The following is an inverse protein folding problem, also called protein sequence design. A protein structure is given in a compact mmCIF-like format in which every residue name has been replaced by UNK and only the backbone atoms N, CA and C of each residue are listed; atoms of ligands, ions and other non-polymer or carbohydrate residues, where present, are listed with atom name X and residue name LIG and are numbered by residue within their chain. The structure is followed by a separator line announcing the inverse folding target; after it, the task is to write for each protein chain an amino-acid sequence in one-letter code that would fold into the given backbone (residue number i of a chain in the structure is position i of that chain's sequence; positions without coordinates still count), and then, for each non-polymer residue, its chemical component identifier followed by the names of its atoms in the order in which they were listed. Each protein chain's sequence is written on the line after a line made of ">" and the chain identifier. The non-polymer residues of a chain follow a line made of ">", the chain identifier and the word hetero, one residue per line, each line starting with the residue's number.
data_IF_058521827626
#
_entry.id   IF_058521827626
#
_cell.length_a   1.000
_cell.length_b   1.000
_cell.length_c   1.000
_cell.angle_alpha   90.00
_cell.angle_beta   90.00
_cell.angle_gamma   90.00
#
_symmetry.space_group_name_H-M   'P 1'
#
loop_
_entity.id
_entity.type
_entity.pdbx_description
1 polymer ?
#
# COMPACT_ATOMS: atom_id res chain seq x y z
N UNK A 1 11.18 13.92 19.00
CA UNK A 1 9.63 14.19 18.08
C UNK A 1 8.85 13.35 18.15
N UNK A 2 7.78 12.36 18.73
CA UNK A 2 7.18 11.52 18.10
C UNK A 2 6.89 11.69 16.22
N UNK A 3 7.22 9.89 16.11
CA UNK A 3 7.41 10.44 14.29
C UNK A 3 5.97 9.79 14.22
N UNK A 4 5.37 10.70 13.26
CA UNK A 4 3.91 10.76 12.71
C UNK A 4 3.92 9.43 11.64
N UNK A 5 3.03 9.00 11.31
CA UNK A 5 3.10 7.15 10.53
C UNK A 5 2.50 7.84 9.58
N UNK A 6 2.85 7.42 8.21
CA UNK A 6 2.67 7.70 7.06
C UNK A 6 1.01 6.51 6.80
N UNK A 7 0.25 6.50 6.17
CA UNK A 7 -0.28 6.04 5.96
C UNK A 7 -1.17 6.29 4.53
N UNK A 8 -0.55 5.40 3.63
CA UNK A 8 -0.79 4.90 1.67
C UNK A 8 -2.05 4.72 1.72
N UNK A 9 -3.02 4.81 1.11
CA UNK A 9 -4.37 3.85 1.05
C UNK A 9 -4.53 3.93 -0.45
N UNK A 10 -5.02 2.64 -1.16
CA UNK A 10 -5.21 2.39 -2.77
C UNK A 10 -6.32 1.07 -2.90
N UNK A 11 -7.13 2.05 -3.37
CA UNK A 11 -8.18 1.50 -4.02
C UNK A 11 -7.72 0.65 -5.52
N UNK A 12 -8.87 -0.28 -5.79
CA UNK A 12 -8.70 -1.46 -6.63
C UNK A 12 -9.59 -1.42 -7.51
N UNK A 13 -10.53 -0.27 -7.97
CA UNK A 13 -11.24 -0.15 -9.34
C UNK A 13 -11.17 1.01 -10.45
N UNK A 14 -11.39 1.22 -10.98
CA UNK A 14 -11.35 2.09 -12.11
C UNK A 14 -12.07 3.35 -12.10
N UNK A 15 -12.10 4.63 -11.81
CA UNK A 15 -12.84 5.55 -11.93
C UNK A 15 -13.45 6.04 -10.47
N UNK A 16 -12.61 6.01 -9.69
CA UNK A 16 -12.71 6.52 -7.76
C UNK A 16 -12.48 8.10 -7.68
N UNK A 17 -13.71 8.55 -7.58
CA UNK A 17 -13.68 9.94 -6.94
C UNK A 17 -12.76 9.60 -5.28
N UNK A 18 -12.32 11.39 -5.18
CA UNK A 18 -11.48 11.42 -3.85
C UNK A 18 -12.35 11.23 -2.50
N UNK A 19 -11.85 10.48 -1.72
CA UNK A 19 -12.28 10.20 -0.55
C UNK A 19 -13.70 8.76 -0.61
N UNK A 20 -12.91 8.09 -1.34
CA UNK A 20 -13.01 6.90 -0.99
C UNK A 20 -13.15 5.98 0.35
N UNK A 21 -11.70 6.22 0.99
CA UNK A 21 -11.41 6.26 2.45
C UNK A 21 -11.90 6.56 3.48
N UNK A 22 -12.78 7.56 3.20
CA UNK A 22 -13.17 8.35 4.16
C UNK A 22 -13.84 7.54 5.23
N UNK A 23 -14.45 6.66 5.31
CA UNK A 23 -15.11 6.08 6.46
C UNK A 23 -13.86 5.32 7.42
N UNK A 24 -13.08 4.54 6.35
CA UNK A 24 -11.73 3.96 6.67
C UNK A 24 -11.22 5.02 7.71
N UNK A 25 -10.70 5.96 7.16
CA UNK A 25 -10.13 7.20 7.81
C UNK A 25 -10.67 7.58 8.83
N UNK A 26 -11.53 7.87 9.51
CA UNK A 26 -12.89 8.22 10.28
C UNK A 26 -12.32 7.46 11.64
N UNK A 27 -12.48 5.88 11.00
CA UNK A 27 -12.65 4.68 11.64
C UNK A 27 -11.21 4.62 12.49
N UNK A 28 -10.22 4.32 11.79
CA UNK A 28 -8.92 4.74 11.86
C UNK A 28 -8.83 5.45 13.33
N UNK A 29 -8.78 7.03 12.25
CA UNK A 29 -8.52 8.25 13.52
C UNK A 29 -9.13 7.94 15.00
N UNK A 30 -10.42 7.55 15.11
CA UNK A 30 -11.11 7.45 16.36
C UNK A 30 -10.45 6.78 17.22
N UNK A 31 -10.40 5.39 16.68
CA UNK A 31 -9.66 4.21 17.48
C UNK A 31 -8.06 4.36 17.78
N UNK A 32 -7.46 4.85 17.05
CA UNK A 32 -5.89 5.12 17.42
C UNK A 32 -6.35 6.25 18.18
N UNK A 33 -6.80 7.24 18.12
CA UNK A 33 -7.11 9.10 19.34
C UNK A 33 -7.23 8.35 20.53
N UNK A 34 -8.07 6.85 20.41
CA UNK A 34 -8.35 6.04 21.53
C UNK A 34 -7.48 5.78 22.45
N UNK A 35 -6.62 4.77 21.47
CA UNK A 35 -6.08 3.97 21.77
C UNK A 35 -4.29 4.61 22.34
N UNK A 36 -4.03 5.98 22.01
CA UNK A 36 -2.79 6.78 22.52
C UNK A 36 -3.74 7.53 23.04
N UNK A 37 -4.64 7.99 24.16
CA UNK A 37 -5.20 8.82 24.47
C UNK A 37 -4.36 9.25 25.93
N UNK A 38 -3.91 10.45 25.72
CA UNK A 38 -3.32 11.38 27.38
C UNK A 38 -1.78 11.30 27.08
N UNK A 39 -1.79 10.29 25.50
CA UNK A 39 0.08 10.48 24.98
C UNK A 39 0.53 11.61 24.44
N UNK A 40 -0.17 12.34 23.53
CA UNK A 40 0.29 13.80 23.00
C UNK A 40 -1.52 14.48 23.06
N UNK A 41 -1.18 16.04 23.24
CA UNK A 41 -2.65 16.54 22.63
C UNK A 41 -3.36 16.58 21.66
N UNK A 42 -3.02 15.78 20.61
CA UNK A 42 -3.74 15.80 19.35
C UNK A 42 -3.21 14.53 18.72
N UNK A 43 -3.96 13.55 19.33
CA UNK A 43 -3.61 11.81 18.53
C UNK A 43 -3.72 12.11 16.82
N UNK A 44 -4.83 12.77 16.43
CA UNK A 44 -5.56 12.71 14.87
C UNK A 44 -4.37 13.10 14.52
N UNK A 45 -3.64 14.00 14.19
CA UNK A 45 -2.33 14.83 14.04
C UNK A 45 -1.21 13.98 13.87
N UNK A 46 -1.44 12.59 14.40
CA UNK A 46 -0.42 11.74 14.77
C UNK A 46 -0.07 10.78 13.54
N UNK A 47 -1.12 10.86 12.29
CA UNK A 47 -1.81 10.18 11.17
C UNK A 47 -1.66 11.04 10.15
N UNK A 48 -0.61 10.34 8.99
CA UNK A 48 -0.85 11.65 8.04
C UNK A 48 -1.50 10.35 6.69
N UNK A 49 -2.69 10.64 6.46
CA UNK A 49 -3.06 9.83 5.14
C UNK A 49 -3.26 10.27 3.94
N UNK A 50 -2.61 9.70 2.81
CA UNK A 50 -2.42 9.81 1.39
C UNK A 50 -3.12 8.83 0.68
N UNK A 51 -4.35 9.29 -0.15
CA UNK A 51 -5.09 8.35 -1.27
C UNK A 51 -4.65 8.31 -2.66
N UNK A 52 -4.20 7.53 -3.09
CA UNK A 52 -3.66 7.45 -4.12
C UNK A 52 -4.79 7.20 -4.98
N UNK A 53 -4.75 7.52 -5.96
CA UNK A 53 -5.72 8.01 -7.37
C UNK A 53 -4.81 7.80 -8.77
N UNK A 54 -4.71 5.92 -8.95
CA UNK A 54 -4.02 5.92 -9.69
C UNK A 54 -4.33 5.63 -10.76
N UNK A 55 -6.11 5.56 -10.72
CA UNK A 55 -6.91 5.04 -12.01
C UNK A 55 -6.76 6.65 -13.37
N UNK A 56 -6.84 7.64 -12.82
CA UNK A 56 -6.80 8.64 -13.59
C UNK A 56 -5.54 8.43 -14.42
N UNK A 57 -4.88 7.81 -14.38
CA UNK A 57 -3.80 7.77 -15.63
C UNK A 57 -4.38 6.77 -16.72
N UNK A 58 -5.47 6.34 -16.52
CA UNK A 58 -6.08 5.16 -17.36
C UNK A 58 -7.34 5.50 -18.01
N UNK A 59 -7.90 6.88 -16.86
CA UNK A 59 -9.11 7.81 -17.69
C UNK A 59 -8.91 7.56 -18.93
N UNK A 60 -8.21 8.47 -19.76
CA UNK A 60 -8.17 9.19 -21.19
C UNK A 60 -8.42 7.66 -22.38
N UNK A 61 -7.65 6.75 -21.98
CA UNK A 61 -7.93 5.38 -22.98
C UNK A 61 -9.41 5.22 -22.58
N UNK A 62 -10.09 4.47 -21.18
CA UNK A 62 -10.88 4.70 -20.69
C UNK A 62 -12.02 5.19 -21.49
N UNK A 63 -12.46 6.07 -21.37
CA UNK A 63 -13.02 7.40 -21.57
C UNK A 63 -12.94 6.84 -23.85
N UNK A 64 -12.55 6.89 -24.40
CA UNK A 64 -12.13 6.82 -25.75
C UNK A 64 -12.77 5.57 -26.28
N UNK A 65 -12.29 4.46 -25.45
CA UNK A 65 -12.74 2.97 -25.59
C UNK A 65 -14.23 2.99 -25.70
N UNK A 66 -14.72 4.03 -24.03
CA UNK A 66 -16.02 4.03 -23.98
C UNK A 66 -17.35 4.51 -24.98
N UNK A 67 -16.63 5.43 -25.69
CA UNK A 67 -16.81 6.30 -26.78
C UNK A 67 -17.22 5.31 -27.89
N UNK A 68 -16.31 4.54 -28.54
CA UNK A 68 -16.38 3.72 -29.60
C UNK A 68 -17.66 2.56 -29.54
N UNK A 69 -17.63 2.08 -28.38
CA UNK A 69 -18.32 1.16 -27.84
C UNK A 69 -19.84 1.08 -27.89
N UNK A 70 -19.99 2.60 -27.53
CA UNK A 70 -21.54 2.75 -27.05
C UNK A 70 -21.95 3.13 -28.14
N UNK A 71 -21.34 3.27 -29.79
CA UNK A 71 -22.38 2.91 -30.76
C UNK A 71 -22.45 1.80 -31.46
N UNK A 72 -22.20 1.10 -30.77
CA UNK A 72 -21.76 -0.83 -31.67
C UNK A 72 -22.64 -1.29 -31.93
N UNK A 73 -23.62 -1.98 -30.60
CA UNK A 73 -25.14 -2.43 -30.37
C UNK A 73 -25.40 -2.44 -28.92
N UNK A 74 -26.59 -2.36 -28.96
CA UNK A 74 -27.44 -3.00 -27.49
C UNK A 74 -26.86 -3.83 -26.63
N UNK A 75 -26.38 -3.75 -25.02
CA UNK A 75 -25.63 -4.69 -24.59
C UNK A 75 -26.48 -5.43 -23.17
N UNK A 76 -26.95 -6.29 -23.07
CA UNK A 76 -27.37 -7.12 -21.91
C UNK A 76 -26.33 -7.03 -20.93
N UNK A 77 -26.90 -7.33 -19.97
CA UNK A 77 -25.85 -7.83 -18.51
C UNK A 77 -25.13 -6.24 -18.74
N UNK A 78 -25.46 -5.20 -18.58
CA UNK A 78 -23.97 -4.07 -18.42
C UNK A 78 -24.38 -3.52 -17.33
N UNK A 79 -24.70 -4.12 -16.10
CA UNK A 79 -23.85 -3.98 -14.56
C UNK A 79 -22.49 -5.30 -14.30
N UNK A 80 -22.55 -6.44 -14.65
CA UNK A 80 -21.81 -6.94 -14.93
C UNK A 80 -20.78 -7.05 -15.61
N UNK A 81 -21.05 -6.54 -16.79
CA UNK A 81 -20.11 -6.19 -17.74
C UNK A 81 -19.66 -5.06 -17.42
N UNK A 82 -20.02 -4.15 -16.84
CA UNK A 82 -19.65 -2.69 -16.55
C UNK A 82 -18.20 -3.62 -15.39
N UNK A 83 -18.88 -4.36 -14.39
CA UNK A 83 -17.80 -4.48 -13.35
C UNK A 83 -16.38 -4.88 -14.06
N UNK A 84 -16.69 -6.58 -14.81
CA UNK A 84 -16.08 -6.90 -15.46
C UNK A 84 -15.01 -6.28 -16.34
N UNK A 85 -15.51 -5.02 -17.19
CA UNK A 85 -14.70 -4.36 -17.80
C UNK A 85 -13.77 -3.39 -16.63
N UNK A 86 -14.05 -2.91 -15.79
CA UNK A 86 -13.52 -2.12 -14.65
C UNK A 86 -12.47 -3.11 -13.63
N UNK A 87 -12.86 -4.26 -13.80
CA UNK A 87 -11.53 -5.19 -12.98
C UNK A 87 -11.01 -5.51 -13.85
N UNK A 88 -11.54 -6.20 -14.78
CA UNK A 88 -10.82 -7.42 -15.95
C UNK A 88 -9.59 -6.49 -17.27
N UNK A 89 -10.55 -5.33 -17.68
CA UNK A 89 -9.76 -4.09 -18.49
C UNK A 89 -8.53 -3.30 -17.69
N UNK A 90 -8.86 -3.23 -16.11
CA UNK A 90 -7.89 -2.54 -15.34
C UNK A 90 -6.93 -3.49 -15.30
N UNK A 91 -7.33 -4.60 -15.04
CA UNK A 91 -6.26 -5.75 -14.69
C UNK A 91 -5.08 -6.09 -16.09
N UNK A 92 -6.11 -5.72 -17.26
CA UNK A 92 -5.29 -6.26 -18.34
C UNK A 92 -4.44 -4.93 -18.93
N UNK A 93 -5.00 -3.69 -18.82
CA UNK A 93 -4.15 -2.35 -19.14
C UNK A 93 -3.15 -1.86 -18.51
N UNK A 94 -3.16 -2.54 -16.78
CA UNK A 94 -2.05 -2.47 -16.06
C UNK A 94 -1.03 -3.35 -16.40
N UNK A 95 -0.86 -4.43 -16.92
CA UNK A 95 0.15 -5.49 -17.54
C UNK A 95 0.94 -4.80 -18.36
N UNK A 96 2.11 -4.64 -17.96
CA UNK A 96 2.85 -4.24 -19.41
C UNK A 96 3.65 -4.84 -20.28
N UNK A 97 2.99 -4.59 -21.70
CA UNK A 97 3.29 -5.11 -22.88
C UNK A 97 4.80 -5.52 -23.11
N UNK A 98 5.50 -6.50 -23.86
CA UNK A 98 6.90 -6.32 -24.42
C UNK A 98 6.84 -5.26 -24.66
N UNK A 99 6.42 -4.44 -25.04
CA UNK A 99 7.10 -3.06 -26.28
C UNK A 99 6.25 -1.70 -25.68
N UNK A 100 5.19 -2.24 -24.84
CA UNK A 100 4.02 -0.96 -24.09
C UNK A 100 4.45 -1.02 -22.52
N UNK A 101 4.82 -0.55 -21.48
CA UNK A 101 4.69 -0.12 -19.92
C UNK A 101 3.95 1.43 -19.56
N UNK A 102 3.47 1.82 -20.83
CA UNK A 102 2.98 3.30 -20.34
C UNK A 102 1.68 3.46 -19.09
N UNK A 103 1.06 2.44 -19.34
CA UNK A 103 -0.16 2.38 -17.99
C UNK A 103 0.65 2.11 -16.76
N UNK A 104 1.36 0.64 -16.74
CA UNK A 104 2.20 0.57 -15.55
C UNK A 104 2.58 1.53 -15.16
N UNK A 105 3.81 2.26 -15.51
CA UNK A 105 4.51 3.71 -15.35
C UNK A 105 3.92 4.95 -15.10
N UNK A 106 3.09 5.14 -15.56
CA UNK A 106 2.09 6.41 -14.98
C UNK A 106 1.68 5.95 -13.98
N UNK A 107 0.75 4.48 -13.41
CA UNK A 107 0.37 4.37 -12.29
C UNK A 107 1.49 4.09 -11.12
N UNK A 108 2.55 3.63 -11.37
CA UNK A 108 3.38 3.52 -10.39
C UNK A 108 4.30 5.12 -10.32
N UNK A 109 4.34 6.29 -11.42
CA UNK A 109 4.35 7.63 -10.93
C UNK A 109 3.56 8.52 -10.09
N UNK A 110 2.17 8.03 -9.72
CA UNK A 110 1.15 8.25 -9.21
C UNK A 110 1.59 7.93 -8.25
N UNK A 111 1.72 6.35 -7.84
CA UNK A 111 2.52 6.12 -6.82
C UNK A 111 3.45 6.84 -5.87
N UNK A 112 4.58 7.18 -6.74
CA UNK A 112 5.98 7.81 -5.92
C UNK A 112 5.33 8.99 -5.46
N UNK A 113 4.71 10.03 -6.35
CA UNK A 113 4.30 11.04 -6.22
C UNK A 113 3.61 11.39 -4.57
N UNK A 114 2.54 10.04 -4.67
CA UNK A 114 1.96 10.02 -3.37
C UNK A 114 2.86 9.41 -2.13
N UNK A 115 3.53 9.51 -2.57
CA UNK A 115 4.71 8.48 -1.40
C UNK A 115 5.36 9.45 -0.73
N UNK A 116 5.54 10.44 -1.89
CA UNK A 116 6.50 11.93 -1.38
C UNK A 116 5.62 12.85 -0.81
N UNK A 117 4.31 12.58 -0.95
CA UNK A 117 4.16 13.97 -0.02
C UNK A 117 3.41 13.44 0.75
N UNK A 118 3.58 12.22 1.29
CA UNK A 118 3.53 11.49 2.99
C UNK A 118 4.64 11.70 3.15
N UNK A 119 6.35 11.34 2.28
CA UNK A 119 7.04 11.68 3.12
C UNK A 119 7.17 13.12 3.67
N UNK A 120 6.94 14.11 2.52
CA UNK A 120 7.05 15.44 3.09
C UNK A 120 6.38 15.89 4.41
N UNK A 121 5.28 15.37 4.47
CA UNK A 121 4.14 15.60 5.54
C UNK A 121 3.98 14.90 7.05
N UNK A 122 4.71 13.66 6.44
CA UNK A 122 4.73 12.54 7.73
C UNK A 122 6.41 12.65 8.55
N UNK A 123 7.26 13.70 7.25
CA UNK A 123 8.53 13.23 7.68
C UNK A 123 9.56 12.25 6.57
N UNK A 124 10.58 12.46 6.74
CA UNK A 124 11.59 11.31 5.71
C UNK A 124 11.49 10.07 5.76
N UNK A 125 11.78 9.83 7.31
CA UNK A 125 11.57 8.27 8.03
C UNK A 125 10.90 7.75 8.68
N UNK A 126 8.93 9.02 8.44
CA UNK A 126 7.82 8.25 8.80
C UNK A 126 8.05 6.71 8.68
N UNK A 127 7.69 5.73 9.76
CA UNK A 127 7.15 4.83 9.50
C UNK A 127 5.76 4.27 8.17
N UNK A 128 6.16 3.56 7.89
CA UNK A 128 4.84 3.67 6.42
C UNK A 128 3.90 2.55 6.45
N UNK A 129 3.12 2.86 6.55
CA UNK A 129 1.88 1.97 6.60
C UNK A 129 1.04 1.97 5.09
N UNK A 130 0.71 0.87 4.55
CA UNK A 130 0.14 0.63 2.99
C UNK A 130 -1.44 -0.26 3.60
N UNK A 131 -2.49 0.38 3.40
CA UNK A 131 -3.91 -0.03 3.19
C UNK A 131 -4.43 0.01 1.95
N UNK A 132 -4.10 -1.22 0.56
CA UNK A 132 -4.66 -1.49 -0.52
C UNK A 132 -5.76 -2.11 -0.57
N UNK A 133 -6.49 -2.06 -1.71
CA UNK A 133 -7.48 -3.09 -1.51
C UNK A 133 -7.77 -3.42 -3.00
N UNK A 134 -8.15 -4.61 -3.67
CA UNK A 134 -8.70 -5.53 -5.03
C UNK A 134 -7.56 -5.25 -5.56
N UNK A 135 -7.51 -4.51 -7.02
CA UNK A 135 -6.24 -4.31 -7.57
C UNK A 135 -5.10 -3.59 -7.00
N UNK A 136 -5.31 -2.84 -6.32
CA UNK A 136 -4.69 -1.66 -5.28
C UNK A 136 -3.84 -2.33 -4.74
N UNK A 137 -4.18 -3.99 -4.36
CA UNK A 137 -2.71 -4.75 -3.71
C UNK A 137 -1.73 -4.90 -4.26
N UNK A 138 -2.55 -5.66 -6.02
CA UNK A 138 -1.22 -5.94 -6.92
C UNK A 138 -0.49 -4.58 -6.98
N UNK A 139 -1.20 -3.91 -7.40
CA UNK A 139 -0.25 -2.21 -7.33
C UNK A 139 1.02 -2.23 -6.33
N UNK A 140 0.45 -2.11 -5.36
CA UNK A 140 1.11 -1.61 -3.93
C UNK A 140 1.78 -3.25 -3.86
N UNK A 141 1.81 -4.12 -3.92
CA UNK A 141 2.76 -5.64 -3.91
C UNK A 141 3.83 -5.22 -5.27
N UNK A 142 3.68 -4.99 -7.01
CA UNK A 142 4.73 -4.52 -7.73
C UNK A 142 5.18 -3.14 -7.30
N UNK A 143 5.01 -2.13 -6.78
CA UNK A 143 5.32 -1.26 -6.77
C UNK A 143 6.69 -0.95 -5.25
N UNK A 144 6.64 -1.78 -4.45
CA UNK A 144 7.25 -2.37 -3.51
C UNK A 144 8.25 -3.01 -3.61
N UNK A 145 7.55 -4.45 -4.91
CA UNK A 145 9.06 -5.12 -5.24
C UNK A 145 9.94 -4.48 -6.25
N UNK A 146 9.48 -3.41 -6.62
CA UNK A 146 10.17 -2.89 -7.74
C UNK A 146 11.30 -1.54 -6.97
N UNK A 147 10.54 -1.11 -6.28
CA UNK A 147 11.65 -0.78 -4.97
C UNK A 147 12.55 -1.45 -4.34
N UNK A 148 12.52 -2.39 -4.15
CA UNK A 148 12.94 -3.25 -3.26
C UNK A 148 14.45 -3.95 -4.48
N UNK A 149 14.34 -4.18 -5.66
CA UNK A 149 14.99 -5.18 -6.50
C UNK A 149 16.09 -3.82 -6.98
N UNK A 150 17.54 -4.98 -6.17
CA UNK A 150 18.99 -3.55 -6.03
C UNK A 150 19.62 -3.94 -7.29
N UNK A 151 19.26 -4.92 -8.67
CA UNK A 151 19.79 -5.37 -9.69
C UNK A 151 19.51 -5.54 -10.91
N UNK A 152 17.88 -4.79 -11.28
CA UNK A 152 17.44 -4.41 -12.36
C UNK A 152 15.71 -4.04 -11.81
N UNK A 153 16.04 -3.02 -11.09
CA UNK A 153 14.80 -2.51 -10.88
C UNK A 153 13.88 -2.00 -11.95
N UNK A 154 13.24 -2.83 -11.90
CA UNK A 154 11.69 -2.66 -13.11
C UNK A 154 11.18 -1.15 -13.19
N UNK A 155 11.37 -0.30 -12.12
CA UNK A 155 11.47 1.12 -11.91
C UNK A 155 12.10 2.12 -13.53
N UNK A 156 10.88 2.79 -14.17
CA UNK A 156 11.62 3.46 -15.14
C UNK A 156 12.15 5.01 -14.89
N UNK A 157 13.07 5.68 -15.84
CA UNK A 157 13.36 6.29 -15.40
C UNK A 157 11.76 7.86 -14.49
N UNK A 158 11.25 7.51 -15.75
CA UNK A 158 9.95 8.52 -15.05
C UNK A 158 9.38 8.46 -13.82
N UNK A 159 9.30 7.36 -13.66
CA UNK A 159 8.69 6.91 -11.88
C UNK A 159 10.17 7.08 -10.62
N UNK A 160 10.84 7.02 -11.33
CA UNK A 160 12.65 7.38 -10.74
C UNK A 160 12.70 8.92 -10.40
N UNK A 161 12.06 9.98 -11.28
CA UNK A 161 12.29 11.09 -11.13
C UNK A 161 11.38 11.62 -10.04
N UNK A 162 10.38 10.83 -9.69
CA UNK A 162 9.47 10.90 -8.99
C UNK A 162 9.34 10.79 -7.38
N UNK A 163 11.11 10.63 -7.21
CA UNK A 163 11.12 9.63 -5.74
C UNK A 163 12.62 10.39 -5.08
N UNK A 164 12.55 11.26 -4.51
CA UNK A 164 13.30 12.56 -3.54
C UNK A 164 14.46 11.58 -2.95
N UNK A 165 14.74 10.38 -2.91
CA UNK A 165 15.48 9.39 -1.88
C UNK A 165 15.28 9.66 -0.64
N UNK A 166 14.15 9.75 0.03
CA UNK A 166 14.03 9.40 1.31
C UNK A 166 13.79 7.98 1.72
N UNK A 167 13.69 7.63 2.92
CA UNK A 167 13.72 6.44 3.06
C UNK A 167 12.46 5.67 3.40
N UNK A 168 11.28 6.66 3.53
CA UNK A 168 9.39 6.44 3.36
C UNK A 168 9.73 6.50 1.43
N UNK A 169 10.46 6.89 0.84
CA UNK A 169 10.02 6.47 -0.89
C UNK A 169 10.75 5.88 -1.15
N UNK A 170 11.91 5.31 -0.93
CA UNK A 170 12.52 4.01 -0.93
C UNK A 170 11.55 2.90 -0.59
N UNK A 171 10.38 3.44 0.55
CA UNK A 171 9.99 1.33 1.02
C UNK A 171 10.67 1.10 1.82
N UNK A 172 11.70 1.74 2.42
CA UNK A 172 13.02 1.30 3.69
C UNK A 172 12.11 0.99 5.16
N UNK A 173 11.13 2.23 4.72
CA UNK A 173 10.12 2.58 6.82
C UNK A 173 8.63 2.06 6.55
N UNK A 174 8.84 1.01 5.66
CA UNK A 174 7.40 0.44 5.39
C UNK A 174 7.09 -1.01 6.57
N UNK A 175 6.50 -0.43 7.00
CA UNK A 175 6.20 -1.76 8.39
C UNK A 175 4.67 -2.30 8.42
N UNK A 176 3.90 -1.95 8.07
CA UNK A 176 2.45 -2.45 8.44
C UNK A 176 1.88 -2.02 6.61
N UNK A 177 1.70 -3.51 6.46
CA UNK A 177 0.64 -3.79 5.04
C UNK A 177 -0.73 -4.58 5.14
N UNK A 178 -1.54 -4.04 4.88
CA UNK A 178 -2.86 -4.22 4.69
C UNK A 178 -3.59 -4.51 3.76
N UNK A 179 -3.85 -5.97 2.92
CA UNK A 179 -3.89 -5.67 1.88
C UNK A 179 -5.49 -6.53 2.10
N UNK A 180 -6.82 -6.26 1.20
CA UNK A 180 -8.06 -6.19 1.56
C UNK A 180 -8.63 -6.63 0.29
N UNK A 181 -9.30 -8.05 0.43
CA UNK A 181 -10.23 -8.18 -0.99
C UNK A 181 -8.88 -8.40 -2.41
N UNK A 182 -8.15 -9.51 -1.94
CA UNK A 182 -6.70 -9.42 -2.68
C UNK A 182 -6.42 -10.46 -3.83
N UNK A 183 -6.35 -9.91 -5.06
CA UNK A 183 -6.42 -11.06 -5.93
C UNK A 183 -5.09 -11.43 -6.34
N UNK A 184 -4.00 -11.11 -5.76
CA UNK A 184 -2.65 -11.84 -5.82
C UNK A 184 -2.53 -13.38 -5.87
N UNK A 185 -3.00 -13.54 -5.01
CA UNK A 185 -3.46 -15.12 -5.63
C UNK A 185 -3.40 -15.60 -6.75
N UNK A 186 -4.56 -15.21 -7.67
CA UNK A 186 -5.12 -15.28 -9.00
C UNK A 186 -4.08 -14.53 -9.80
N UNK A 187 -3.23 -13.76 -9.74
CA UNK A 187 -2.42 -12.70 -10.14
C UNK A 187 -1.33 -13.78 -10.75
N UNK A 188 -0.91 -14.29 -9.28
CA UNK A 188 0.39 -15.27 -8.90
C UNK A 188 0.45 -16.03 -10.05
N UNK A 189 -0.63 -16.82 -10.66
CA UNK A 189 -0.90 -17.92 -11.97
C UNK A 189 0.26 -17.29 -13.05
N UNK A 190 0.79 -16.29 -13.45
CA UNK A 190 1.24 -15.55 -14.15
C UNK A 190 2.89 -15.80 -14.22
N UNK A 191 3.31 -16.33 -12.87
CA UNK A 191 4.45 -16.70 -12.41
C UNK A 191 4.74 -18.52 -12.27
N UNK A 192 5.76 -18.48 -12.57
CA UNK A 192 6.47 -20.02 -11.64
C UNK A 192 6.54 -20.22 -10.76
N UNK A 193 5.45 -21.33 -10.31
CA UNK A 193 5.75 -21.39 -8.63
C UNK A 193 4.79 -20.25 -7.82
N UNK A 194 3.84 -19.45 -8.62
CA UNK A 194 3.24 -18.80 -7.93
C UNK A 194 4.21 -17.36 -7.66
N UNK A 195 5.27 -17.37 -8.50
CA UNK A 195 5.86 -16.02 -7.89
C UNK A 195 6.66 -15.63 -6.36
N UNK A 196 6.51 -14.58 -6.27
CA UNK A 196 7.45 -14.26 -5.15
C UNK A 196 6.91 -13.03 -4.49
N UNK A 197 6.40 -12.97 -2.77
CA UNK A 197 5.94 -11.84 -2.40
C UNK A 197 6.92 -10.58 -2.24
N UNK A 198 6.93 -9.47 -2.09
CA UNK A 198 7.59 -8.33 -1.98
C UNK A 198 8.48 -8.49 -0.73
N UNK A 199 9.58 -8.31 -0.74
CA UNK A 199 10.22 -8.17 0.43
C UNK A 199 10.41 -7.65 1.88
N UNK A 200 9.24 -8.15 2.72
CA UNK A 200 8.67 -7.33 3.91
C UNK A 200 9.42 -8.65 5.04
N UNK A 201 9.52 -7.46 6.41
CA UNK A 201 10.45 -6.39 6.22
C UNK A 201 10.89 -6.27 5.44
N UNK A 202 11.39 -4.90 4.93
CA UNK A 202 12.54 -4.71 4.62
C UNK A 202 13.90 -4.57 5.25
N UNK A 203 14.89 -5.06 4.81
CA UNK A 203 16.28 -5.21 5.76
C UNK A 203 16.52 -3.51 6.19
N UNK A 204 16.16 -2.31 6.07
CA UNK A 204 16.82 -1.04 6.89
C UNK A 204 15.56 -1.19 7.66
N UNK A 205 14.33 -1.59 7.96
CA UNK A 205 13.51 -1.43 8.68
C UNK A 205 13.79 -1.23 10.11
N UNK A 206 14.94 -1.85 10.46
CA UNK A 206 14.94 -2.38 11.45
C UNK A 206 16.44 -1.14 12.20
N UNK A 207 17.12 -0.43 10.89
CA UNK A 207 17.67 0.41 11.11
C UNK A 207 17.01 1.93 11.00
N UNK A 208 16.04 2.34 10.96
CA UNK A 208 15.36 3.41 10.61
C UNK A 208 14.69 3.27 12.01
N UNK A 209 13.80 2.45 12.50
CA UNK A 209 12.68 2.54 13.15
C UNK A 209 13.08 0.91 14.32
N UNK A 210 14.42 0.75 15.02
CA UNK A 210 14.51 -0.30 16.15
C UNK A 210 13.58 -0.50 17.09
N UNK A 211 13.55 -2.39 16.97
CA UNK A 211 12.28 -2.55 17.77
C UNK A 211 11.05 -2.70 16.96
N UNK A 212 10.76 -1.89 16.18
CA UNK A 212 8.93 -1.68 15.49
C UNK A 212 8.83 -2.96 15.07
N UNK A 213 7.92 -3.19 15.31
CA UNK A 213 7.84 -5.04 14.74
C UNK A 213 6.29 -4.90 13.35
N UNK A 214 7.14 -5.26 12.33
CA UNK A 214 6.56 -5.16 10.95
C UNK A 214 4.95 -6.63 10.83
N UNK A 215 3.72 -5.87 10.28
CA UNK A 215 3.01 -6.95 10.03
C UNK A 215 2.57 -6.68 8.81
N UNK A 216 2.50 -7.71 8.17
CA UNK A 216 1.94 -8.10 6.70
C UNK A 216 0.06 -8.67 7.07
N UNK A 217 -0.98 -8.21 7.18
CA UNK A 217 -2.68 -8.91 7.38
C UNK A 217 -2.92 -9.16 5.82
N UNK A 218 -3.40 -10.24 5.15
CA UNK A 218 -4.33 -10.10 4.58
C UNK A 218 -5.69 -10.22 4.97
N UNK A 219 -6.65 -9.56 4.78
CA UNK A 219 -8.17 -10.00 4.99
C UNK A 219 -8.47 -10.14 3.86
N UNK A 220 -9.28 -11.51 3.89
CA UNK A 220 -9.96 -11.68 2.55
C UNK A 220 -11.59 -12.37 3.29
N UNK A 221 -12.47 -12.25 2.59
CA UNK A 221 -14.09 -12.47 3.10
C UNK A 221 -14.28 -13.98 2.08
N UNK A 222 -14.46 -15.28 2.50
CA UNK A 222 -14.63 -16.57 1.79
C UNK A 222 -15.70 -16.56 1.00
N UNK A 223 -16.70 -15.50 1.10
CA UNK A 223 -17.65 -15.55 0.19
C UNK A 223 -17.06 -14.31 -1.06
N UNK A 224 -15.72 -13.66 -1.09
CA UNK A 224 -15.04 -12.85 -1.96
C UNK A 224 -14.30 -13.65 -3.19
N UNK A 225 -15.04 -13.85 -4.10
CA UNK A 225 -14.49 -14.75 -5.02
C UNK A 225 -13.39 -14.37 -5.99
N UNK A 226 -12.54 -12.71 -5.61
CA UNK A 226 -11.56 -12.24 -6.17
C UNK A 226 -10.13 -12.87 -5.04
N UNK A 227 -10.80 -12.57 -3.54
CA UNK A 227 -10.19 -12.34 -2.34
C UNK A 227 -9.38 -13.64 -1.89
N UNK A 228 -8.13 -13.89 -1.75
CA UNK A 228 -7.79 -15.24 -1.52
C UNK A 228 -6.57 -15.40 -0.41
N UNK A 229 -6.39 -16.16 0.25
CA UNK A 229 -5.62 -16.94 1.26
C UNK A 229 -3.86 -16.26 -0.05
N UNK A 230 -3.06 -15.49 1.23
CA UNK A 230 -1.59 -15.58 0.33
C UNK A 230 -0.82 -16.60 1.08
N UNK A 231 -0.75 -16.56 1.93
CA UNK A 231 0.18 -18.03 2.49
C UNK A 231 0.18 -19.57 1.98
N UNK A 232 -0.67 -19.51 1.58
CA UNK A 232 -0.92 -20.93 1.13
C UNK A 232 -0.28 -21.41 -0.32
N UNK A 233 0.09 -19.98 -1.09
CA UNK A 233 1.14 -19.74 -2.45
C UNK A 233 1.84 -20.54 -2.61
N UNK A 234 2.95 -20.50 -1.46
CA UNK A 234 3.94 -20.46 -1.17
C UNK A 234 4.56 -20.37 -0.40
N UNK A 235 5.92 -21.50 0.32
CA UNK A 235 6.61 -21.32 1.26
C UNK A 235 6.90 -19.85 1.65
N UNK A 236 7.27 -18.67 0.66
CA UNK A 236 8.15 -17.71 0.81
C UNK A 236 6.76 -16.49 1.18
N UNK A 237 5.68 -16.70 0.57
CA UNK A 237 4.84 -15.99 1.17
C UNK A 237 4.08 -16.66 2.56
N UNK A 238 3.98 -17.65 2.77
CA UNK A 238 4.07 -18.42 4.17
C UNK A 238 4.83 -17.18 5.19
N UNK A 239 6.27 -17.46 4.88
CA UNK A 239 6.95 -16.57 5.62
C UNK A 239 7.08 -14.93 5.38
N UNK A 240 6.65 -14.19 4.65
CA UNK A 240 5.87 -12.73 4.56
C UNK A 240 4.82 -12.57 5.35
N UNK A 241 3.71 -13.36 4.44
CA UNK A 241 2.51 -12.50 5.04
C UNK A 241 2.18 -13.19 6.46
N UNK A 242 2.06 -12.29 7.14
CA UNK A 242 2.27 -12.17 9.04
C UNK A 242 0.27 -12.99 9.18
N UNK A 243 -0.07 -12.84 8.85
CA UNK A 243 -1.57 -13.44 8.96
C UNK A 243 -2.64 -13.39 7.31
N UNK A 244 -3.67 -14.49 7.34
CA UNK A 244 -4.35 -13.91 6.20
C UNK A 244 -5.34 -14.62 7.06
N UNK A 245 -6.14 -13.34 7.61
CA UNK A 245 -7.52 -13.19 8.33
C UNK A 245 -8.83 -13.51 7.92
N UNK A 246 -9.60 -14.18 7.95
CA UNK A 246 -10.82 -13.94 6.93
C UNK A 246 -12.26 -12.60 7.82
N UNK A 247 -12.54 -12.24 7.26
CA UNK A 247 -13.86 -11.45 7.38
C UNK A 247 -15.17 -11.97 6.73
N UNK A 248 -16.21 -11.23 7.34
CA UNK A 248 -16.99 -11.32 6.77
C UNK A 248 -17.42 -9.65 5.98
N UNK A 249 -17.49 -9.10 4.97
CA UNK A 249 -17.66 -7.89 4.32
C UNK A 249 -18.70 -7.55 3.44
N UNK A 250 -19.45 -9.04 3.39
CA UNK A 250 -20.93 -9.45 2.72
C UNK A 250 -21.68 -10.14 3.57
N UNK A 251 -23.32 -9.35 2.78
CA UNK A 251 -24.22 -10.26 3.33
C UNK A 251 -24.55 -11.73 2.40
N UNK A 252 -24.86 -12.56 2.84
CA UNK A 252 -25.11 -13.84 1.69
C UNK A 252 -26.71 -13.19 0.51
N UNK A 253 -27.12 -12.18 0.66
CA UNK A 253 -27.97 -11.29 -0.57
C UNK A 253 -26.97 -10.62 -1.23
N UNK A 254 -25.81 -10.36 -0.91
CA UNK A 254 -24.86 -9.53 -1.78
C UNK A 254 -23.35 -10.23 -2.30
N UNK A 255 -23.26 -11.51 -1.68
CA UNK A 255 -22.20 -12.22 -2.15
C UNK A 255 -21.99 -12.63 -3.90
N UNK A 256 -23.36 -12.48 -4.57
CA UNK A 256 -23.17 -12.60 -5.57
C UNK A 256 -22.90 -11.16 -7.01
N UNK A 257 -22.32 -10.13 -5.59
CA UNK A 257 -22.91 -9.05 -6.71
C UNK A 257 -21.34 -7.74 -5.98
N UNK A 258 -20.72 -7.32 -7.37
CA UNK A 258 -19.25 -6.01 -6.75
C UNK A 258 -19.58 -5.42 -5.76
N UNK A 259 -20.82 -5.44 -4.82
CA UNK A 259 -20.81 -4.50 -3.61
C UNK A 259 -19.98 -5.11 -2.70
N UNK A 260 -19.91 -6.70 -2.44
CA UNK A 260 -19.26 -7.59 -1.26
C UNK A 260 -17.98 -7.08 -1.47
N UNK A 261 -17.50 -6.83 -2.68
CA UNK A 261 -15.70 -6.40 -2.80
C UNK A 261 -15.62 -5.00 -2.58
N UNK A 262 -16.61 -4.01 -2.05
CA UNK A 262 -16.75 -2.54 -1.71
C UNK A 262 -16.91 -2.72 -0.23
N UNK A 263 -17.61 -3.50 0.47
CA UNK A 263 -17.37 -3.53 1.99
C UNK A 263 -16.25 -3.57 2.77
N UNK A 264 -15.10 -4.13 2.14
CA UNK A 264 -13.90 -3.82 3.34
C UNK A 264 -13.29 -2.73 3.84
N UNK A 265 -13.96 -1.60 3.09
CA UNK A 265 -13.76 -0.27 3.72
C UNK A 265 -14.16 0.36 4.74
N UNK A 266 -15.80 -0.03 4.97
CA UNK A 266 -16.57 0.26 6.02
C UNK A 266 -16.82 -0.87 7.29
N UNK A 267 -16.20 -2.22 7.33
CA UNK A 267 -16.15 -3.27 7.96
C UNK A 267 -14.98 -2.73 9.55
N UNK A 268 -15.98 -2.79 10.76
CA UNK A 268 -15.26 -2.41 12.13
C UNK A 268 -14.78 -3.04 12.12
N UNK A 269 -14.13 -4.65 12.20
CA UNK A 269 -13.16 -5.16 12.43
C UNK A 269 -11.57 -5.39 12.23
N UNK A 270 -11.39 -5.30 10.54
CA UNK A 270 -10.85 -4.59 9.96
C UNK A 270 -10.09 -3.61 10.22
N UNK A 271 -10.85 -2.12 10.63
CA UNK A 271 -10.83 -0.92 11.22
C UNK A 271 -10.32 -1.11 12.65
N UNK A 272 -10.63 -1.84 13.88
CA UNK A 272 -10.09 -2.57 14.85
C UNK A 272 -8.51 -2.94 14.66
N UNK A 273 -8.03 -3.82 13.81
CA UNK A 273 -7.12 -4.48 13.65
C UNK A 273 -5.78 -3.74 12.81
N UNK A 274 -6.45 -2.72 12.05
CA UNK A 274 -5.23 -2.16 11.53
C UNK A 274 -5.08 -1.27 12.64
N UNK A 275 -6.05 -0.44 13.53
CA UNK A 275 -5.79 0.70 14.15
C UNK A 275 -4.80 -0.20 15.58
N UNK A 276 -4.69 -1.24 15.81
CA UNK A 276 -4.07 -1.72 17.01
C UNK A 276 -2.76 -2.12 16.31
N UNK A 277 -2.34 -2.08 15.00
CA UNK A 277 -1.02 -2.21 14.28
C UNK A 277 -0.50 -0.68 14.49
N UNK A 278 -1.41 0.26 13.88
CA UNK A 278 -1.18 1.57 14.11
C UNK A 278 -0.25 2.49 15.49
N UNK A 279 -1.56 2.12 16.70
CA UNK A 279 -0.88 2.08 17.70
C UNK A 279 0.19 1.70 18.55
N UNK A 280 0.42 0.07 17.80
CA UNK A 280 1.79 -0.60 18.61
C UNK A 280 3.09 -0.14 17.86
N UNK A 281 2.87 0.39 16.54
CA UNK A 281 3.93 1.34 15.51
C UNK A 281 4.36 2.56 16.45
N UNK A 282 3.10 3.51 16.75
CA UNK A 282 3.59 4.19 16.92
C UNK A 282 4.19 5.07 18.35
N UNK A 283 3.64 4.04 19.23
CA UNK A 283 4.32 3.51 20.69
C UNK A 283 5.62 3.62 20.57
N UNK A 284 6.18 1.65 19.85
CA UNK A 284 7.57 1.93 19.60
C UNK A 284 8.35 3.17 19.19
N UNK A 285 7.53 3.63 17.94
CA UNK A 285 8.53 4.68 17.30
C UNK A 285 9.00 5.84 18.73
N UNK A 286 7.53 6.21 19.18
CA UNK A 286 7.58 6.90 20.10
C UNK A 286 8.57 6.89 21.30
N UNK A 287 8.51 5.80 22.13
CA UNK A 287 9.41 5.55 22.58
C UNK A 287 11.23 5.31 22.37
N UNK A 288 11.54 5.59 20.80
CA UNK A 288 12.71 5.36 20.40
C UNK A 288 13.18 7.10 20.18
N UNK A 289 11.63 7.86 20.14
CA UNK A 289 12.57 9.23 20.02
C UNK A 289 12.54 10.30 21.60
N UNK A 290 12.32 9.36 22.82
CA UNK A 290 12.91 9.46 23.84
C UNK A 290 14.03 9.16 24.74
N UNK A 291 15.17 8.31 23.64
CA UNK A 291 16.25 7.89 24.02
C UNK A 291 17.45 8.95 23.15
N UNK A 292 18.23 9.88 23.93
CA UNK A 292 19.01 10.67 22.95
C UNK A 292 19.85 10.08 21.89
N UNK A 293 19.61 10.40 20.81
CA UNK A 293 20.62 9.54 19.70
C UNK A 293 22.06 10.30 20.35
N UNK A 294 23.21 9.22 20.54
CA UNK A 294 24.42 9.16 20.65
C UNK A 294 24.93 10.12 19.28
N UNK A 295 25.71 11.25 19.41
CA UNK A 295 26.40 12.16 18.06
C UNK A 295 27.47 11.30 17.86
N UNK A 296 27.93 10.84 16.74
CA UNK A 296 28.66 10.01 17.19
C UNK A 296 30.40 10.81 17.23
N UNK A 297 30.78 10.77 17.94
CA UNK A 297 32.32 11.72 18.28
C UNK A 297 33.60 11.83 17.02
N UNK A 298 32.98 13.56 17.03
CA UNK A 298 34.20 13.86 16.22
C UNK A 298 35.01 13.60 16.88
N UNK A 299 35.73 12.44 15.72
CA UNK A 299 37.32 12.22 16.04
C UNK A 299 38.54 13.56 15.76
N UNK A 300 39.07 13.86 17.06
CA UNK A 300 39.75 15.18 16.66
C UNK A 300 41.09 14.49 15.74
N UNK A 301 40.89 15.65 14.79
CA UNK A 301 42.07 15.26 13.74
C UNK A 301 43.60 15.73 14.57
N UNK A 302 44.16 14.69 14.37
CA UNK A 302 45.90 14.98 15.12
C UNK A 302 46.56 15.88 14.54
N UNK A 303 46.92 16.80 14.07
CA UNK A 303 47.63 17.62 13.37
C UNK A 303 49.01 17.23 13.84
N UNK A 304 49.68 16.69 12.64
CA UNK A 304 51.08 16.11 12.75
C UNK A 304 51.73 17.57 12.55
N UNK A 305 52.74 18.06 13.62
CA UNK A 305 53.71 19.08 12.99
C UNK A 305 54.64 18.11 12.17
N UNK A 306 55.03 18.35 11.09
CA UNK A 306 56.13 18.28 10.44
C UNK A 306 57.56 18.99 11.22
N UNK A 307 58.33 18.48 11.49
CA UNK A 307 59.99 18.60 11.67
C UNK A 307 60.74 18.29 10.46
N UNK A 308 61.47 19.08 10.11
CA UNK A 308 62.71 18.34 9.54
C UNK A 308 62.66 19.37 8.10
#
# INVERSE_FOLDING_TARGET
>A
MSHKIAIMLIHGIGRTEPGYSASMRRALTRRFAKGIRGAVPDPASELVFEEVNWSSALQTGEDQLWRRMRGAAPMRYSRLRKFMVNFAADAIAYQPAPSDRTAYDAIHARMAAAVARLAERAGPRAPLCIIAHSLGTVIASNYVYDLCKRRKSYLSASVRSCINGTPVERGETLSLLYTLGSPIALWSLRYPSFGEPIRFPHRQLAVHHPGLQSRWVNFYDPDDVIGYPLKPLNARYRAAVTEDRPVNVGSWLTSWNPLSHVGYWDDPKIADAISEGLVASWRASSALALVPSRRPSRARSRRVRAKG
#
